data_IF_240478263767
#
_entry.id   IF_240478263767
#
_cell.length_a   1.000
_cell.length_b   1.000
_cell.length_c   1.000
_cell.angle_alpha   90.00
_cell.angle_beta   90.00
_cell.angle_gamma   90.00
#
_symmetry.space_group_name_H-M   'P 1'
#
loop_
_entity.id
_entity.type
_entity.pdbx_description
1 polymer ?
#
# COMPACT_ATOMS: atom_id res chain seq x y z
N UNK A 1 18.81 30.66 45.37
CA UNK A 1 17.77 29.55 44.87
C UNK A 1 17.07 30.28 43.30
N UNK A 2 17.12 30.32 42.06
CA UNK A 2 17.27 30.38 40.81
C UNK A 2 16.64 29.22 40.62
N UNK A 3 15.43 29.52 39.69
CA UNK A 3 14.56 28.39 39.04
C UNK A 3 15.06 27.10 37.93
N UNK A 4 14.73 26.11 38.09
CA UNK A 4 14.95 25.40 36.76
C UNK A 4 13.45 24.66 36.70
N UNK A 5 12.60 25.06 36.44
CA UNK A 5 11.26 24.82 35.86
C UNK A 5 11.18 24.41 34.41
N UNK A 6 11.99 23.16 33.99
CA UNK A 6 12.08 22.78 32.83
C UNK A 6 10.38 22.21 32.73
N UNK A 7 9.57 22.95 32.35
CA UNK A 7 8.48 22.15 31.93
C UNK A 7 8.47 20.82 31.14
N UNK A 8 8.02 19.47 31.89
CA UNK A 8 8.23 18.44 31.39
C UNK A 8 7.22 18.61 29.92
N UNK A 9 7.46 18.27 28.96
CA UNK A 9 7.02 18.18 27.59
C UNK A 9 6.48 16.89 27.49
N UNK A 10 4.91 16.41 27.86
CA UNK A 10 4.51 15.13 28.06
C UNK A 10 5.16 14.70 26.44
N UNK A 11 5.81 13.32 26.79
CA UNK A 11 6.08 12.56 25.73
C UNK A 11 5.13 12.12 24.76
N UNK A 12 3.58 12.05 24.73
CA UNK A 12 2.42 11.73 24.20
C UNK A 12 2.39 12.71 23.20
N UNK A 13 3.01 13.87 22.57
CA UNK A 13 2.86 14.71 21.24
C UNK A 13 3.50 14.18 19.89
N UNK A 14 4.00 13.15 19.79
CA UNK A 14 4.48 12.42 18.24
C UNK A 14 3.17 11.36 18.35
N UNK A 15 2.56 12.24 17.69
CA UNK A 15 1.39 11.85 16.73
C UNK A 15 2.27 10.75 15.39
N UNK A 16 2.18 9.74 15.90
CA UNK A 16 2.86 8.71 14.73
C UNK A 16 1.89 8.82 14.02
N UNK A 17 2.02 9.37 12.52
CA UNK A 17 1.28 9.71 11.14
C UNK A 17 1.12 7.96 10.87
N UNK A 18 -0.50 8.45 10.97
CA UNK A 18 -0.93 6.82 10.68
C UNK A 18 -0.99 6.40 9.13
N UNK A 19 0.07 5.23 8.80
CA UNK A 19 0.67 5.59 7.40
C UNK A 19 -0.85 4.66 6.68
N UNK A 20 -2.06 4.87 7.42
CA UNK A 20 -3.45 4.79 6.42
C UNK A 20 -3.71 5.79 5.91
N UNK A 21 -3.85 7.40 6.61
CA UNK A 21 -4.41 8.49 6.40
C UNK A 21 -3.57 8.93 5.04
N UNK A 22 -2.40 8.41 4.72
CA UNK A 22 -1.76 8.79 3.23
C UNK A 22 -1.29 7.76 2.60
N UNK A 23 -0.59 8.23 1.40
CA UNK A 23 0.02 7.95 0.27
C UNK A 23 1.15 8.51 -0.06
N UNK A 24 2.29 7.59 -0.42
CA UNK A 24 3.17 8.38 -1.15
C UNK A 24 3.33 8.01 -2.93
N UNK A 25 3.52 9.32 -3.30
CA UNK A 25 3.69 9.81 -4.90
C UNK A 25 1.89 9.87 -5.00
N UNK A 26 2.17 9.84 -6.27
CA UNK A 26 0.99 10.04 -7.16
C UNK A 26 -0.89 9.35 -7.11
N UNK A 27 -0.92 8.26 -5.97
CA UNK A 27 -2.22 7.54 -5.85
C UNK A 27 -3.19 7.92 -5.26
N UNK A 28 -4.42 7.00 -4.85
CA UNK A 28 -5.75 7.42 -4.11
C UNK A 28 -6.00 6.37 -3.68
N UNK A 29 -4.98 5.23 -2.82
CA UNK A 29 -5.83 4.52 -2.06
C UNK A 29 -6.33 4.86 -0.72
N UNK A 30 -5.70 5.78 -0.30
CA UNK A 30 -5.54 6.25 0.95
C UNK A 30 -6.83 6.79 1.62
N UNK A 31 -7.50 7.13 0.37
CA UNK A 31 -8.87 8.05 -0.09
C UNK A 31 -10.18 7.18 0.32
N UNK A 32 -9.62 5.73 0.53
CA UNK A 32 -10.72 4.65 0.61
C UNK A 32 -10.89 4.00 1.76
N UNK A 33 -12.34 3.30 2.39
CA UNK A 33 -12.04 3.20 3.33
C UNK A 33 -11.81 1.27 3.77
N UNK A 34 -11.79 1.02 2.51
CA UNK A 34 -10.88 -0.28 2.54
C UNK A 34 -10.32 -0.25 1.48
N UNK A 35 -9.00 -0.60 1.76
CA UNK A 35 -7.65 0.09 1.12
C UNK A 35 -7.01 -1.55 0.39
N UNK A 36 -6.01 -1.82 -0.10
CA UNK A 36 -5.38 -2.69 -1.13
C UNK A 36 -5.09 -3.60 0.25
N UNK A 37 -4.18 -3.45 1.21
CA UNK A 37 -3.48 -4.14 2.54
C UNK A 37 -4.68 -5.02 3.01
N UNK A 38 -5.87 -4.38 2.94
CA UNK A 38 -7.38 -5.57 3.83
C UNK A 38 -7.97 -6.13 2.78
N UNK A 39 -7.73 -6.28 1.80
CA UNK A 39 -8.10 -6.92 0.96
C UNK A 39 -7.05 -8.02 1.01
N UNK A 40 -6.04 -7.67 1.21
CA UNK A 40 -4.48 -8.69 1.17
C UNK A 40 -4.45 -9.30 2.45
N UNK A 41 -4.78 -8.60 3.39
CA UNK A 41 -4.93 -9.27 5.00
C UNK A 41 -6.19 -10.21 5.33
N UNK A 42 -6.96 -9.71 4.56
CA UNK A 42 -8.49 -10.62 5.18
C UNK A 42 -8.17 -12.13 4.19
N UNK A 43 -8.07 -12.01 2.99
CA UNK A 43 -7.88 -13.21 1.80
C UNK A 43 -6.79 -13.72 1.98
N UNK A 44 -5.79 -13.34 2.29
CA UNK A 44 -4.23 -14.37 2.79
C UNK A 44 -3.55 -14.21 1.48
N UNK A 45 -4.00 -12.94 0.63
CA UNK A 45 -3.62 -13.50 -0.99
C UNK A 45 -1.87 -13.03 -0.99
N UNK A 46 -1.50 -14.01 -2.07
CA UNK A 46 0.34 -14.13 -2.44
C UNK A 46 0.73 -12.37 -2.35
N UNK A 47 1.70 -12.59 -2.58
CA UNK A 47 2.29 -10.91 -2.99
C UNK A 47 1.64 -10.98 -4.78
N UNK A 48 1.83 -11.54 -5.69
CA UNK A 48 1.29 -11.39 -7.12
C UNK A 48 0.40 -11.10 -7.04
N UNK A 49 -1.33 -11.94 -6.24
CA UNK A 49 -2.25 -11.42 -6.58
C UNK A 49 -2.54 -10.34 -5.63
N UNK A 50 -2.20 -9.77 -4.74
CA UNK A 50 -1.97 -8.76 -4.20
C UNK A 50 -1.50 -7.16 -4.96
N UNK A 51 -0.70 -7.50 -5.88
CA UNK A 51 -0.01 -6.46 -6.92
C UNK A 51 -1.13 -6.62 -7.83
N UNK A 52 -1.95 -7.35 -8.45
CA UNK A 52 -2.97 -7.52 -8.77
C UNK A 52 -4.27 -6.53 -8.47
N UNK A 53 -4.45 -6.83 -7.48
CA UNK A 53 -5.74 -6.58 -6.70
C UNK A 53 -5.31 -4.63 -6.80
N UNK A 54 -3.88 -4.74 -6.21
CA UNK A 54 -3.71 -3.08 -5.92
C UNK A 54 -3.80 -2.28 -7.15
N UNK A 55 -3.53 -2.87 -8.39
CA UNK A 55 -3.57 -2.13 -9.78
C UNK A 55 -5.18 -2.29 -10.44
N UNK A 56 -5.82 -3.11 -10.19
CA UNK A 56 -7.43 -3.10 -10.23
C UNK A 56 -8.18 -1.64 -9.35
N UNK A 57 -7.39 -1.70 -8.28
CA UNK A 57 -8.21 -0.64 -7.07
C UNK A 57 -7.52 0.79 -6.85
N UNK A 58 -6.20 1.03 -7.62
CA UNK A 58 -6.08 2.63 -7.79
C UNK A 58 -6.15 2.97 -8.51
N UNK A 59 -6.19 4.58 -8.78
CA UNK A 59 -6.19 5.42 -9.59
C UNK A 59 -4.64 6.41 -9.32
N UNK A 60 -4.55 5.97 -10.62
CA UNK A 60 -2.66 6.92 -10.22
C UNK A 60 -3.09 8.10 -11.50
N UNK A 61 -2.51 9.24 -11.26
CA UNK A 61 -2.77 10.32 -12.32
C UNK A 61 -1.87 9.90 -13.73
N UNK A 62 -0.66 9.26 -13.31
CA UNK A 62 0.27 9.15 -14.39
C UNK A 62 0.11 7.99 -15.31
N UNK A 63 -0.58 7.02 -14.90
CA UNK A 63 -0.42 5.73 -15.39
C UNK A 63 -2.42 5.83 -16.28
N UNK A 64 -2.11 5.37 -17.26
CA UNK A 64 -3.29 4.91 -17.97
C UNK A 64 -3.94 3.53 -17.54
N UNK A 65 -5.55 3.67 -17.17
CA UNK A 65 -6.48 2.19 -16.96
C UNK A 65 -5.90 1.42 -17.81
N UNK A 66 -5.60 1.21 -19.28
CA UNK A 66 -4.72 0.41 -20.46
C UNK A 66 -3.10 -0.06 -19.23
N UNK A 67 -1.99 0.84 -19.50
CA UNK A 67 -0.90 0.54 -18.66
C UNK A 67 -1.12 -0.12 -17.43
N UNK A 68 -2.09 -0.24 -16.47
CA UNK A 68 -2.67 -0.68 -15.43
C UNK A 68 -2.53 -1.96 -15.88
N UNK A 69 -3.74 -2.29 -17.14
CA UNK A 69 -4.07 -3.84 -17.22
C UNK A 69 -2.62 -4.78 -17.61
N UNK A 70 -2.34 -4.17 -19.09
CA UNK A 70 -0.72 -3.97 -19.57
C UNK A 70 0.21 -4.55 -18.08
N UNK A 71 0.07 -3.93 -17.29
CA UNK A 71 1.18 -4.41 -15.82
C UNK A 71 0.67 -5.14 -15.47
N UNK A 72 -0.57 -5.58 -15.22
CA UNK A 72 -1.65 -6.68 -14.35
C UNK A 72 -1.19 -8.17 -15.72
N UNK A 73 -1.47 -8.19 -16.68
CA UNK A 73 -0.85 -9.35 -17.59
C UNK A 73 0.79 -9.54 -17.73
N UNK A 74 1.27 -8.65 -17.49
CA UNK A 74 2.55 -8.68 -17.45
C UNK A 74 3.06 -9.48 -15.94
N UNK A 75 2.67 -9.52 -14.94
CA UNK A 75 2.98 -9.74 -13.31
C UNK A 75 2.00 -11.26 -13.71
N UNK A 76 0.78 -11.33 -14.34
CA UNK A 76 -0.13 -12.76 -14.09
C UNK A 76 0.79 -13.88 -15.60
N UNK A 77 1.26 -13.35 -16.19
CA UNK A 77 2.31 -14.07 -17.15
C UNK A 77 3.78 -14.97 -16.49
N UNK A 78 4.41 -13.66 -15.71
CA UNK A 78 5.56 -13.81 -14.62
C UNK A 78 5.07 -15.28 -13.76
N UNK A 79 3.67 -15.07 -13.39
CA UNK A 79 3.43 -15.69 -12.04
C UNK A 79 2.94 -16.95 -12.70
N UNK A 80 2.25 -17.37 -14.09
CA UNK A 80 1.91 -18.66 -14.95
C UNK A 80 3.45 -19.31 -15.05
N UNK A 81 4.67 -17.93 -15.37
CA UNK A 81 5.81 -19.06 -16.13
C UNK A 81 6.66 -19.51 -14.87
N UNK A 82 6.67 -19.09 -13.01
CA UNK A 82 6.98 -19.85 -12.26
C UNK A 82 5.90 -20.81 -11.77
N UNK A 83 4.94 -20.85 -12.06
CA UNK A 83 3.94 -22.13 -11.46
C UNK A 83 4.36 -23.10 -12.70
N UNK A 84 4.35 -22.55 -13.63
CA UNK A 84 5.15 -23.84 -14.84
C UNK A 84 6.08 -24.47 -14.68
N UNK A 85 7.11 -23.81 -14.06
CA UNK A 85 8.62 -23.98 -13.66
C UNK A 85 8.61 -24.44 -11.87
N UNK A 86 7.61 -25.04 -11.45
CA UNK A 86 7.30 -25.55 -10.00
C UNK A 86 7.74 -24.88 -9.05
N UNK A 87 7.90 -23.46 -9.13
CA UNK A 87 7.92 -22.60 -8.05
C UNK A 87 6.23 -22.33 -7.16
N UNK A 88 6.05 -22.81 -5.79
CA UNK A 88 5.13 -21.88 -5.05
C UNK A 88 5.13 -20.59 -4.60
#
# INVERSE_FOLDING_TARGET
MIEDNKERIPESSILKEDVRSYNVGQSDYAKHRIQPWDIWLEYKLNPWDADIVKRVLRTKGTDSRKLDYEKIIHVAKERIRQLDAGYE
#
